data_IF_249171940330
#
_entry.id   IF_249171940330
#
_cell.length_a   1.000
_cell.length_b   1.000
_cell.length_c   1.000
_cell.angle_alpha   90.00
_cell.angle_beta   90.00
_cell.angle_gamma   90.00
#
_symmetry.space_group_name_H-M   'P 1'
#
loop_
_entity.id
_entity.type
_entity.pdbx_description
1 polymer ?
#
# COMPACT_ATOMS: atom_id res chain seq x y z
N UNK A 1 5.43 -5.02 9.98
CA UNK A 1 5.03 -4.26 10.37
C UNK A 1 3.63 -4.31 10.54
N UNK A 2 3.19 -4.22 9.09
CA UNK A 2 1.72 -4.82 8.89
C UNK A 2 1.05 -5.91 9.51
N UNK A 3 1.96 -6.97 9.95
CA UNK A 3 1.22 -8.00 10.62
C UNK A 3 0.72 -7.49 11.95
N UNK A 4 1.41 -6.70 12.43
CA UNK A 4 1.69 -6.03 13.86
C UNK A 4 0.26 -5.09 14.01
N UNK A 5 0.41 -4.23 12.75
CA UNK A 5 -1.10 -3.39 13.14
C UNK A 5 -2.55 -3.79 12.75
N UNK A 6 -2.66 -4.96 12.09
CA UNK A 6 -3.71 -6.09 11.24
C UNK A 6 -4.24 -6.64 12.82
N UNK A 7 -3.67 -6.89 14.30
CA UNK A 7 -3.89 -7.29 15.21
C UNK A 7 -4.15 -6.32 16.37
N UNK A 8 -4.26 -4.78 15.89
CA UNK A 8 -4.51 -4.24 17.09
C UNK A 8 -6.06 -4.06 16.86
N UNK A 9 -6.68 -3.75 18.08
CA UNK A 9 -8.07 -4.12 17.97
C UNK A 9 -9.03 -2.76 17.97
N UNK A 10 -8.35 -1.72 17.66
CA UNK A 10 -8.98 0.25 17.28
C UNK A 10 -8.35 -0.12 15.42
N UNK A 11 -6.87 0.09 15.34
CA UNK A 11 -6.38 0.31 13.91
C UNK A 11 -7.22 -1.22 12.96
N UNK A 12 -6.71 -2.62 13.18
CA UNK A 12 -6.78 -3.40 12.66
C UNK A 12 -7.62 -3.71 11.43
N UNK A 13 -8.78 -3.27 12.33
CA UNK A 13 -10.55 -3.06 10.87
C UNK A 13 -10.17 -2.11 10.06
N UNK A 14 -9.41 -1.13 10.20
CA UNK A 14 -9.41 -0.23 9.20
C UNK A 14 -8.04 -0.34 8.33
N UNK A 15 -6.93 -0.97 8.74
CA UNK A 15 -6.56 -0.73 7.51
C UNK A 15 -6.56 -1.52 6.05
N UNK A 16 -6.15 -0.91 5.12
CA UNK A 16 -6.22 -1.52 3.94
C UNK A 16 -4.96 -1.87 3.14
N UNK A 17 -4.60 -2.74 3.16
CA UNK A 17 -3.25 -3.15 2.23
C UNK A 17 -3.89 -3.03 0.62
N UNK A 18 -3.19 -2.46 -0.41
CA UNK A 18 -3.58 -2.11 -1.49
C UNK A 18 -2.64 -2.81 -2.35
N UNK A 19 -2.68 -3.78 -3.32
CA UNK A 19 -1.66 -4.46 -4.15
C UNK A 19 -1.81 -4.36 -5.34
N UNK A 20 -0.66 -4.24 -6.22
CA UNK A 20 -1.10 -4.72 -8.11
C UNK A 20 -0.98 -6.05 -8.70
N UNK A 21 -1.64 -6.68 -7.94
CA UNK A 21 -1.18 -8.45 -7.71
C UNK A 21 0.01 -9.14 -7.27
N UNK A 22 1.12 -8.50 -6.69
CA UNK A 22 1.94 -9.21 -5.95
C UNK A 22 2.58 -9.05 -5.13
N UNK A 23 1.65 -9.58 -3.96
CA UNK A 23 1.66 -9.52 -2.74
C UNK A 23 2.55 -10.57 -2.42
N UNK A 24 3.07 -12.05 -3.19
CA UNK A 24 3.75 -12.84 -2.83
C UNK A 24 5.20 -12.40 -2.82
N UNK A 25 5.09 -11.73 -3.79
CA UNK A 25 6.86 -10.51 -4.59
C UNK A 25 6.92 -9.89 -3.02
N UNK A 26 5.90 -9.28 -2.41
CA UNK A 26 6.44 -8.09 -1.08
C UNK A 26 6.07 -8.97 -0.18
N UNK A 27 5.86 -10.77 0.26
CA UNK A 27 5.90 -11.34 1.70
C UNK A 27 4.76 -11.24 2.26
N UNK A 28 3.79 -10.75 1.37
CA UNK A 28 2.36 -10.64 2.12
C UNK A 28 1.76 -11.91 2.06
N UNK A 29 2.11 -13.22 1.61
CA UNK A 29 1.32 -14.27 1.35
C UNK A 29 0.74 -14.82 2.82
N UNK A 30 1.22 -14.86 3.40
CA UNK A 30 0.92 -15.08 5.19
C UNK A 30 -0.58 -14.13 5.24
N UNK A 31 -0.77 -13.38 4.91
CA UNK A 31 -1.74 -12.31 5.35
C UNK A 31 -3.38 -12.86 4.29
N UNK A 32 -2.98 -13.47 3.54
CA UNK A 32 -3.90 -14.26 3.06
C UNK A 32 -4.96 -15.27 3.72
N UNK A 33 -4.54 -15.37 4.38
CA UNK A 33 -5.76 -16.64 5.47
C UNK A 33 -6.09 -15.35 6.54
N UNK A 34 -5.62 -14.52 6.92
CA UNK A 34 -5.81 -13.56 8.39
C UNK A 34 -7.06 -12.59 7.69
N UNK A 35 -6.54 -11.87 6.37
CA UNK A 35 -7.35 -10.61 6.36
C UNK A 35 -8.25 -10.96 4.93
N UNK A 36 -7.75 -11.84 4.24
CA UNK A 36 -8.10 -12.71 2.55
C UNK A 36 -8.11 -10.98 1.65
N UNK A 37 -8.71 -11.56 0.39
CA UNK A 37 -8.50 -10.57 -0.63
C UNK A 37 -10.07 -10.06 -1.21
N UNK A 38 -10.68 -8.99 -0.88
CA UNK A 38 -12.11 -8.57 -1.15
C UNK A 38 -11.99 -9.30 -2.39
N UNK A 39 -13.33 -9.65 -2.38
CA UNK A 39 -13.54 -9.77 -3.88
C UNK A 39 -15.50 -10.04 -3.37
N UNK A 40 -16.26 -9.32 -4.32
CA UNK A 40 -17.54 -9.28 -3.92
C UNK A 40 -18.31 -10.36 -4.22
N UNK A 41 -17.93 -11.34 -4.96
CA UNK A 41 -18.64 -12.33 -5.24
C UNK A 41 -17.77 -13.58 -4.03
N UNK A 42 -16.81 -13.02 -4.04
CA UNK A 42 -16.07 -14.40 -2.65
C UNK A 42 -15.38 -15.24 -3.68
N UNK A 43 -14.75 -16.24 -3.28
CA UNK A 43 -14.00 -17.24 -3.92
C UNK A 43 -14.96 -18.13 -4.57
N UNK A 44 -15.07 -17.85 -6.03
CA UNK A 44 -15.91 -18.86 -7.11
C UNK A 44 -15.02 -19.93 -7.60
N UNK A 45 -13.64 -19.90 -7.85
CA UNK A 45 -12.61 -21.02 -8.08
C UNK A 45 -12.14 -21.52 -7.31
N UNK A 46 -11.23 -22.76 -7.50
CA UNK A 46 -10.28 -23.59 -6.47
C UNK A 46 -8.47 -22.60 -6.77
N UNK A 47 -8.16 -22.35 -6.05
CA UNK A 47 -6.44 -21.44 -6.38
C UNK A 47 -5.45 -22.67 -6.86
N UNK A 48 -5.07 -22.66 -8.06
CA UNK A 48 -3.80 -23.62 -8.64
C UNK A 48 -2.67 -24.09 -7.00
N UNK A 49 -2.70 -22.65 -5.96
CA UNK A 49 -2.05 -23.45 -5.06
C UNK A 49 -2.46 -23.51 -3.51
N UNK A 50 -4.02 -24.20 -3.85
CA UNK A 50 -4.83 -24.50 -2.85
C UNK A 50 -4.34 -25.42 -1.69
N UNK A 51 -3.38 -26.49 -2.16
CA UNK A 51 -2.47 -26.94 -1.21
C UNK A 51 -1.53 -27.17 -0.34
N UNK A 52 -1.03 -25.30 -0.88
CA UNK A 52 0.22 -24.71 -0.20
C UNK A 52 -0.95 -24.53 1.22
N UNK A 53 0.09 -24.29 2.23
CA UNK A 53 0.10 -23.71 3.85
C UNK A 53 -0.59 -21.85 3.24
N UNK A 54 0.04 -21.16 2.92
CA UNK A 54 0.04 -19.98 2.15
C UNK A 54 -0.85 -19.91 1.06
N UNK A 55 -2.16 -20.45 0.69
CA UNK A 55 -2.59 -20.16 -0.23
C UNK A 55 -3.26 -18.75 -0.51
N UNK A 56 -3.74 -18.70 -1.90
CA UNK A 56 -4.85 -17.38 -2.49
C UNK A 56 -5.84 -17.62 -1.87
N UNK A 57 -6.39 -16.59 -0.99
CA UNK A 57 -7.88 -16.54 -0.66
C UNK A 57 -8.50 -15.40 -0.81
N UNK A 58 -9.64 -15.63 -1.53
CA UNK A 58 -10.91 -14.35 -1.67
C UNK A 58 -11.63 -14.41 -0.89
N UNK A 59 -12.27 -12.97 -0.22
CA UNK A 59 -13.40 -13.45 0.76
C UNK A 59 -14.26 -12.09 0.22
N UNK A 60 -15.19 -11.98 0.30
CA UNK A 60 -16.42 -10.71 0.30
C UNK A 60 -16.31 -9.82 1.74
N UNK A 61 -15.61 -10.43 2.68
CA UNK A 61 -15.23 -9.46 4.03
C UNK A 61 -13.51 -9.60 3.71
N UNK A 62 -13.19 -9.70 2.97
CA UNK A 62 -11.37 -9.17 2.60
C UNK A 62 -10.89 -8.04 2.82
N UNK A 63 -10.00 -7.44 3.54
CA UNK A 63 -9.38 -6.55 3.71
C UNK A 63 -7.80 -5.32 2.47
N UNK A 64 -7.21 -6.83 1.83
CA UNK A 64 -6.44 -6.99 1.33
C UNK A 64 -7.34 -6.34 -0.04
N UNK A 65 -7.18 -5.26 -0.85
CA UNK A 65 -7.35 -4.50 -2.26
C UNK A 65 -6.32 -4.97 -3.87
N UNK A 66 -6.37 -6.27 -4.31
CA UNK A 66 -5.65 -6.60 -4.96
C UNK A 66 -6.30 -5.79 -6.85
N UNK A 67 -5.83 -5.01 -7.31
CA UNK A 67 -5.91 -4.67 -8.54
C UNK A 67 -5.69 -4.67 -9.93
N UNK A 68 -4.44 -6.09 -9.49
CA UNK A 68 -4.06 -5.86 -10.66
C UNK A 68 -2.63 -5.20 -10.80
N UNK A 69 -2.10 -5.66 -12.24
CA UNK A 69 -1.02 -4.69 -12.65
C UNK A 69 -1.65 -3.42 -12.96
N UNK A 70 -1.87 -2.20 -12.33
CA UNK A 70 -2.34 -1.13 -12.58
C UNK A 70 -2.41 -0.19 -11.61
N UNK A 71 -1.51 0.63 -11.79
CA UNK A 71 -0.79 1.48 -10.62
C UNK A 71 -1.59 2.58 -10.33
N UNK A 72 -2.46 2.94 -11.74
CA UNK A 72 -3.51 3.97 -11.42
C UNK A 72 -4.79 3.69 -10.63
N UNK A 73 -4.98 2.63 -10.93
CA UNK A 73 -6.34 1.72 -10.59
C UNK A 73 -5.80 1.65 -9.28
N UNK A 74 -4.95 0.85 -8.42
CA UNK A 74 -4.38 1.01 -7.31
C UNK A 74 -4.06 1.86 -6.32
N UNK A 75 -3.67 3.51 -6.76
CA UNK A 75 -3.64 4.45 -6.65
C UNK A 75 -5.28 5.15 -5.80
N UNK A 76 -6.23 5.04 -7.65
CA UNK A 76 -7.63 5.64 -7.14
C UNK A 76 -8.09 4.59 -5.64
N UNK A 77 -7.73 3.59 -5.66
CA UNK A 77 -8.57 2.50 -4.57
C UNK A 77 -7.83 3.31 -2.99
N UNK A 78 -6.67 3.68 -3.46
CA UNK A 78 -5.81 4.62 -1.90
C UNK A 78 -6.66 5.84 -1.98
N UNK A 79 -6.70 6.55 -3.09
CA UNK A 79 -7.44 7.92 -2.79
C UNK A 79 -8.69 7.58 -2.17
N UNK A 80 -9.51 6.62 -2.39
CA UNK A 80 -10.36 6.58 -2.25
C UNK A 80 -10.76 5.96 -0.56
N UNK A 81 -9.85 5.32 -0.38
CA UNK A 81 -9.71 5.15 1.49
C UNK A 81 -9.21 6.16 1.73
N UNK A 82 -8.20 7.13 1.56
CA UNK A 82 -7.66 8.06 2.14
C UNK A 82 -8.10 8.94 2.48
N UNK A 83 -9.86 9.16 1.81
CA UNK A 83 -10.69 10.52 1.93
C UNK A 83 -11.25 10.37 2.89
N UNK A 84 -11.88 8.64 3.15
CA UNK A 84 -13.29 8.23 3.63
C UNK A 84 -13.58 8.80 5.11
N UNK A 85 -12.33 10.01 5.91
CA UNK A 85 -12.89 10.50 6.73
C UNK A 85 -13.59 11.74 6.51
N UNK A 86 -13.54 12.26 5.49
CA UNK A 86 -13.64 13.39 5.11
C UNK A 86 -15.43 13.22 4.05
N UNK A 87 -15.05 12.12 2.87
CA UNK A 87 -16.13 11.52 2.62
C UNK A 87 -17.34 10.57 3.11
N UNK A 88 -16.89 9.94 3.99
CA UNK A 88 -17.84 9.07 4.69
C UNK A 88 -17.77 9.05 6.46
N UNK A 89 -16.89 9.83 6.55
CA UNK A 89 -16.77 10.35 8.53
C UNK A 89 -16.24 8.96 8.98
N UNK A 90 -15.47 8.12 8.15
CA UNK A 90 -14.85 6.54 8.23
C UNK A 90 -13.55 6.57 8.19
N UNK A 91 -12.36 7.00 9.33
CA UNK A 91 -11.17 6.97 9.29
C UNK A 91 -10.49 5.42 8.67
N UNK A 92 -10.02 5.51 7.44
CA UNK A 92 -9.27 4.24 7.01
C UNK A 92 -7.67 4.28 6.76
N UNK A 93 -6.89 3.54 6.83
CA UNK A 93 -5.72 3.48 6.80
C UNK A 93 -5.27 2.66 5.55
N UNK A 94 -5.26 3.14 4.74
CA UNK A 94 -4.79 2.42 2.94
C UNK A 94 -3.38 2.52 3.38
N UNK A 95 -2.46 1.67 2.51
CA UNK A 95 -1.45 1.17 2.84
C UNK A 95 -1.06 0.57 1.01
N UNK A 96 -0.69 1.63 0.38
CA UNK A 96 -0.31 0.97 -0.96
C UNK A 96 0.84 0.72 -1.31
N UNK A 97 1.23 -0.91 -1.78
CA UNK A 97 2.92 -1.41 -1.67
C UNK A 97 2.79 -1.62 -3.61
N UNK A 98 3.80 -1.05 -4.04
CA UNK A 98 4.10 -1.26 -5.40
C UNK A 98 5.72 -1.19 -5.59
N UNK A 99 5.84 -2.07 -7.07
CA UNK A 99 7.31 -1.95 -7.37
C UNK A 99 7.51 -0.10 -7.55
N UNK A 100 8.85 0.07 -6.98
CA UNK A 100 9.09 1.84 -6.54
C UNK A 100 9.27 1.86 -7.47
N UNK A 101 9.98 1.76 -8.76
CA UNK A 101 10.12 2.23 -10.16
C UNK A 101 8.81 2.66 -11.01
N UNK A 102 7.48 1.80 -10.50
CA UNK A 102 6.41 2.13 -11.25
C UNK A 102 5.69 3.29 -10.77
N UNK A 103 5.54 3.41 -9.60
CA UNK A 103 4.63 3.76 -8.43
C UNK A 103 4.61 5.48 -8.95
N UNK A 104 5.57 5.97 -8.63
CA UNK A 104 5.35 7.86 -8.10
C UNK A 104 5.36 7.88 -10.15
N UNK A 105 5.75 7.79 -11.11
CA UNK A 105 6.53 7.89 -12.64
C UNK A 105 4.74 7.68 -13.31
N UNK A 106 4.21 6.75 -12.79
CA UNK A 106 2.76 6.44 -13.34
C UNK A 106 1.79 7.10 -13.06
N UNK A 107 1.82 7.47 -12.04
CA UNK A 107 0.47 7.81 -11.02
C UNK A 107 0.43 9.38 -10.49
N UNK A 108 1.65 9.98 -11.37
CA UNK A 108 2.01 11.47 -10.71
C UNK A 108 0.79 11.99 -10.49
N UNK A 109 -0.13 12.38 -11.70
CA UNK A 109 -1.39 13.21 -11.23
C UNK A 109 -2.50 12.55 -10.55
N UNK A 110 -2.35 11.84 -10.09
CA UNK A 110 -2.97 11.32 -9.17
C UNK A 110 -2.78 11.48 -7.84
N UNK A 111 -1.28 11.39 -7.80
CA UNK A 111 -0.77 12.23 -6.64
C UNK A 111 -1.09 13.56 -6.61
N UNK A 112 -0.58 14.15 -6.98
CA UNK A 112 -1.23 15.94 -6.89
C UNK A 112 -2.65 16.32 -6.75
N UNK A 113 -3.65 14.97 -7.39
CA UNK A 113 -5.20 15.01 -6.99
C UNK A 113 -5.36 14.45 -5.78
N UNK A 114 -4.41 13.56 -5.38
CA UNK A 114 -4.50 13.11 -3.51
C UNK A 114 -3.70 14.25 -2.53
N UNK A 115 -2.89 14.96 -3.31
CA UNK A 115 -2.31 16.00 -2.38
C UNK A 115 -3.51 17.09 -2.18
N UNK A 116 -4.29 17.50 -3.29
CA UNK A 116 -5.16 18.75 -3.12
C UNK A 116 -6.40 18.12 -2.17
N UNK A 117 -6.55 16.90 -2.25
CA UNK A 117 -7.79 16.11 -1.55
C UNK A 117 -7.35 15.97 -0.55
N UNK A 118 -5.88 16.31 0.06
CA UNK A 118 -5.87 15.98 1.59
C UNK A 118 -5.76 14.56 1.72
N UNK A 119 -5.48 13.78 1.13
CA UNK A 119 -5.60 12.30 1.45
C UNK A 119 -4.74 11.61 2.78
N UNK A 120 -4.52 10.47 3.28
CA UNK A 120 -4.02 10.20 4.31
C UNK A 120 -3.85 8.64 4.04
N UNK A 121 -2.35 8.43 3.77
CA UNK A 121 -2.40 6.91 4.35
C UNK A 121 -0.57 6.87 3.64
N UNK A 122 -0.53 5.65 3.50
CA UNK A 122 1.06 5.35 2.78
C UNK A 122 1.26 4.78 1.97
N UNK A 123 2.42 5.43 1.15
CA UNK A 123 2.59 4.99 -0.34
C UNK A 123 3.94 4.21 -0.33
N UNK A 124 3.84 2.84 -0.58
CA UNK A 124 5.61 2.40 0.25
C UNK A 124 6.03 1.74 -1.27
N UNK A 125 6.78 2.36 -1.62
CA UNK A 125 7.77 1.13 -2.83
C UNK A 125 8.64 0.52 -2.17
N UNK A 126 8.50 -0.91 -3.08
CA UNK A 126 8.99 -2.00 -2.70
C UNK A 126 10.30 -2.27 -3.64
N UNK A 127 10.99 -3.06 -3.71
CA UNK A 127 11.63 -3.64 -4.41
C UNK A 127 12.54 -2.41 -4.99
N UNK A 128 13.26 -1.32 -4.32
CA UNK A 128 13.74 -0.66 -4.37
C UNK A 128 14.85 -0.33 -5.02
N UNK A 129 15.98 -1.67 -4.41
CA UNK A 129 17.24 -1.66 -4.44
C UNK A 129 18.10 -1.82 -5.99
N UNK A 130 18.93 -0.71 -6.40
CA UNK A 130 19.48 -1.02 -8.01
C UNK A 130 20.16 -2.09 -7.75
N UNK A 131 20.74 -2.42 -7.30
CA UNK A 131 22.02 -3.36 -7.42
C UNK A 131 21.46 -4.74 -7.24
N UNK A 132 20.20 -4.86 -5.93
CA UNK A 132 19.62 -6.00 -5.83
C UNK A 132 18.81 -6.57 -7.27
N UNK A 133 18.06 -5.85 -8.16
CA UNK A 133 17.34 -5.68 -9.42
C UNK A 133 18.15 -5.71 -10.52
N UNK A 134 19.82 -5.78 -10.36
CA UNK A 134 20.41 -5.67 -11.78
C UNK A 134 19.91 -6.81 -12.76
N UNK A 135 19.53 -7.92 -11.89
CA UNK A 135 19.12 -9.21 -12.65
C UNK A 135 17.62 -9.23 -13.74
N UNK A 136 16.79 -7.89 -12.66
CA UNK A 136 15.41 -7.79 -13.46
C UNK A 136 15.69 -6.71 -14.91
N UNK A 137 16.76 -6.24 -14.61
CA UNK A 137 17.11 -4.66 -15.55
C UNK A 137 16.72 -3.14 -15.18
N UNK A 138 17.34 -3.04 -16.30
CA UNK A 138 17.01 -0.99 -15.63
C UNK A 138 15.60 -0.82 -15.58
N UNK A 139 14.88 -0.94 -16.15
CA UNK A 139 13.14 -0.72 -15.79
C UNK A 139 12.82 -1.20 -14.33
N UNK A 140 13.47 -1.77 -13.32
CA UNK A 140 13.21 -1.94 -12.29
C UNK A 140 14.01 -1.02 -11.34
N UNK A 141 15.18 -0.64 -11.71
CA UNK A 141 16.36 0.12 -10.75
C UNK A 141 15.56 1.74 -10.76
N UNK A 142 14.76 1.61 -9.71
CA UNK A 142 14.70 3.24 -9.42
C UNK A 142 15.64 3.44 -8.44
N UNK A 143 15.25 5.36 -8.98
CA UNK A 143 16.30 6.33 -8.68
C UNK A 143 16.14 7.49 -8.48
N UNK A 144 14.93 7.51 -8.78
CA UNK A 144 13.82 9.12 -8.74
C UNK A 144 12.74 9.24 -8.57
N UNK A 145 12.17 8.28 -7.51
CA UNK A 145 10.78 8.31 -7.12
C UNK A 145 10.92 9.76 -6.32
N UNK A 146 12.10 10.07 -5.39
CA UNK A 146 12.33 11.05 -4.23
C UNK A 146 12.09 12.42 -5.05
N UNK A 147 12.90 12.50 -6.83
CA UNK A 147 12.13 14.02 -7.17
C UNK A 147 11.22 14.41 -7.20
N UNK A 148 9.95 12.65 -8.25
CA UNK A 148 8.73 13.15 -8.41
C UNK A 148 8.26 13.69 -6.74
N UNK A 149 8.03 12.78 -5.91
CA UNK A 149 7.15 13.18 -4.64
C UNK A 149 8.02 14.53 -3.76
N UNK A 150 9.14 15.01 -3.98
CA UNK A 150 10.03 16.26 -3.65
C UNK A 150 8.82 17.23 -4.20
N UNK A 151 8.32 17.40 -4.92
CA UNK A 151 7.43 18.62 -5.69
C UNK A 151 5.94 18.72 -5.27
N UNK A 152 5.36 17.88 -4.61
CA UNK A 152 4.35 17.48 -3.82
C UNK A 152 4.09 18.18 -2.51
N UNK A 153 4.13 18.93 -1.98
CA UNK A 153 3.48 20.04 -0.86
C UNK A 153 3.80 19.38 0.52
N UNK A 154 2.87 18.45 0.32
CA UNK A 154 1.92 17.82 1.72
C UNK A 154 2.70 15.81 1.62
N UNK A 155 3.81 15.97 0.20
CA UNK A 155 4.07 14.80 0.58
C UNK A 155 5.20 14.35 1.03
N UNK A 156 5.80 13.62 2.49
CA UNK A 156 6.89 13.63 2.22
C UNK A 156 7.22 12.11 2.66
N UNK A 157 8.65 12.31 2.07
CA UNK A 157 9.28 11.10 1.19
C UNK A 157 10.36 10.44 2.64
N UNK A 158 10.94 9.28 2.29
CA UNK A 158 11.81 8.46 2.90
C UNK A 158 12.50 7.67 1.98
N UNK A 159 13.42 6.77 2.67
CA UNK A 159 14.22 6.10 2.07
C UNK A 159 14.89 5.28 3.14
N UNK A 160 14.00 4.30 3.76
CA UNK A 160 14.47 3.27 4.81
C UNK A 160 15.71 2.47 4.48
N UNK A 161 16.43 2.23 5.08
CA UNK A 161 17.78 0.80 5.05
C UNK A 161 17.32 -0.07 5.82
N UNK A 162 16.98 0.02 7.27
CA UNK A 162 16.49 -1.25 8.09
C UNK A 162 14.92 -0.83 8.30
N UNK A 163 14.17 -2.50 8.67
CA UNK A 163 12.93 -2.42 9.03
C UNK A 163 12.67 -1.82 9.99
N UNK A 164 13.41 -1.59 11.13
CA UNK A 164 13.25 -0.41 12.47
C UNK A 164 12.91 0.98 12.25
N UNK A 165 13.31 1.56 11.04
CA UNK A 165 13.66 2.64 10.77
C UNK A 165 12.08 2.99 10.06
N UNK A 166 11.84 2.09 9.22
CA UNK A 166 10.43 2.12 8.52
C UNK A 166 9.21 2.02 9.47
N UNK A 167 9.22 1.52 10.64
CA UNK A 167 8.54 1.11 11.85
C UNK A 167 8.48 2.34 12.53
N UNK A 168 9.49 3.50 12.82
CA UNK A 168 9.51 4.41 13.18
C UNK A 168 8.82 5.86 12.78
N UNK A 169 9.18 5.11 10.90
CA UNK A 169 8.21 6.03 9.85
C UNK A 169 6.83 6.03 9.93
N UNK A 170 6.16 4.31 9.84
CA UNK A 170 4.88 4.35 9.98
C UNK A 170 4.27 4.98 11.40
N UNK A 171 4.58 4.80 12.77
CA UNK A 171 4.87 5.36 14.11
C UNK A 171 4.75 6.71 13.70
N UNK A 172 5.00 7.68 13.20
CA UNK A 172 5.21 8.95 13.24
C UNK A 172 4.15 9.20 12.02
N UNK A 173 4.22 8.49 11.11
CA UNK A 173 3.16 9.10 9.77
C UNK A 173 1.59 8.69 10.61
N UNK A 174 1.50 7.71 11.69
CA UNK A 174 0.62 7.21 12.61
C UNK A 174 -0.25 8.65 13.21
N UNK A 175 0.92 8.94 14.15
CA UNK A 175 0.69 10.04 14.85
C UNK A 175 -0.10 11.45 14.44
N UNK A 176 0.90 11.71 12.80
CA UNK A 176 0.82 12.64 12.30
C UNK A 176 -0.79 12.99 11.45
N UNK A 177 -0.48 11.85 10.87
CA UNK A 177 -1.93 12.00 9.91
C UNK A 177 -3.24 11.85 10.41
N UNK A 178 -3.35 10.79 11.50
CA UNK A 178 -4.28 10.17 12.09
C UNK A 178 -4.68 10.67 13.65
N UNK A 179 -3.73 10.83 14.43
CA UNK A 179 -3.98 11.39 15.86
C UNK A 179 -4.05 12.65 15.81
N UNK A 180 -2.93 13.72 15.04
CA UNK A 180 -2.70 14.84 14.92
C UNK A 180 -3.52 15.56 13.64
N UNK A 181 -3.96 14.96 12.62
CA UNK A 181 -4.58 14.94 11.58
C UNK A 181 -4.39 16.52 10.70
N UNK A 182 -3.14 16.35 10.83
CA UNK A 182 -1.93 16.83 9.98
C UNK A 182 -1.84 16.59 8.48
N UNK A 183 -2.03 17.63 7.36
CA UNK A 183 -2.45 17.93 6.12
C UNK A 183 -0.89 17.43 5.31
N UNK A 184 -0.53 15.75 5.53
CA UNK A 184 0.77 15.52 5.31
C UNK A 184 1.15 14.11 4.70
#
# INVERSE_FOLDING_TARGET
ILNILIKDKVLGSRIVPIVPDESRTFGMEGMFRQLGIWNQLGQLYTPQDADQLMFYKESKTGQILQEGINELGGLADWIAAATAYSTHGVQMLPVYIFYSMFGMQRTMDLVWAAADQRSRGFLIGATAGRTTLNGEGLQHEDGHSHIFSSVVPNCISYDPTFGYELAVIVQDGLRRMFAEQQDV
#
